data_IF_876781599994
#
_entry.id   IF_876781599994
#
_cell.length_a   1.000
_cell.length_b   1.000
_cell.length_c   1.000
_cell.angle_alpha   90.00
_cell.angle_beta   90.00
_cell.angle_gamma   90.00
#
_symmetry.space_group_name_H-M   'P 1'
#
loop_
_entity.id
_entity.type
_entity.pdbx_description
1 polymer ?
#
# COMPACT_ATOMS: atom_id res chain seq x y z
N UNK A 1 -4.04 -13.16 -18.36
CA UNK A 1 -4.65 -12.00 -16.93
C UNK A 1 -4.75 -10.61 -17.32
N UNK A 2 -5.74 -9.67 -17.85
CA UNK A 2 -5.69 -8.44 -17.75
C UNK A 2 -4.51 -8.43 -16.64
N UNK A 3 -3.48 -7.50 -16.90
CA UNK A 3 -2.93 -6.67 -15.91
C UNK A 3 -3.39 -5.53 -15.05
N UNK A 4 -3.85 -5.47 -13.81
CA UNK A 4 -4.53 -5.04 -13.05
C UNK A 4 -3.20 -3.63 -13.09
N UNK A 5 -3.87 -2.63 -12.65
CA UNK A 5 -3.23 -1.63 -12.94
C UNK A 5 -2.90 -1.05 -11.36
N UNK A 6 -1.64 -0.92 -10.98
CA UNK A 6 -1.17 -0.12 -9.68
C UNK A 6 -1.89 1.59 -9.76
N UNK A 7 -2.38 1.82 -8.74
CA UNK A 7 -2.99 3.22 -8.61
C UNK A 7 -2.51 3.81 -7.55
N UNK A 8 -2.28 5.17 -7.46
CA UNK A 8 -2.01 5.72 -6.44
C UNK A 8 -2.59 5.84 -5.19
N UNK A 9 -2.65 5.24 -4.01
CA UNK A 9 -3.74 5.27 -3.29
C UNK A 9 -3.51 6.41 -1.54
N UNK A 10 -2.42 6.71 -1.18
CA UNK A 10 -1.77 8.10 -0.39
C UNK A 10 -0.11 8.59 -1.04
N UNK A 11 0.11 9.40 -1.14
CA UNK A 11 1.48 10.19 -1.02
C UNK A 11 2.40 8.54 -1.26
N UNK A 12 2.81 8.29 -2.35
CA UNK A 12 4.23 7.40 -3.00
C UNK A 12 3.83 5.93 -2.52
N UNK A 13 2.15 5.54 -1.78
CA UNK A 13 2.11 4.29 -1.81
C UNK A 13 0.85 4.19 -3.17
N UNK A 14 1.28 3.44 -3.94
CA UNK A 14 0.54 1.98 -4.83
C UNK A 14 -0.20 0.95 -4.49
N UNK A 15 -1.16 0.93 -4.78
CA UNK A 15 -1.89 -0.46 -4.51
C UNK A 15 -3.13 -0.95 -5.76
N UNK A 16 -3.10 -2.09 -6.02
CA UNK A 16 -3.95 -3.25 -6.83
C UNK A 16 -4.40 -4.01 -6.17
N UNK A 17 -5.86 -4.47 -6.21
CA UNK A 17 -7.09 -3.55 -6.61
C UNK A 17 -7.41 -3.04 -6.05
N UNK A 18 -8.06 -1.88 -6.49
CA UNK A 18 -8.46 -0.24 -6.15
C UNK A 18 -10.32 -0.32 -6.59
N UNK A 19 -11.09 -0.06 -6.02
CA UNK A 19 -11.37 -0.40 -4.34
C UNK A 19 -10.80 -1.69 -4.17
N UNK A 20 -10.21 -2.20 -3.10
CA UNK A 20 -10.21 -3.38 -1.96
C UNK A 20 -11.58 -4.03 -2.14
N UNK A 21 -12.17 -5.42 -2.48
CA UNK A 21 -12.68 -5.90 -1.85
C UNK A 21 -13.00 -7.28 -1.16
N UNK A 22 -13.37 -7.85 0.09
CA UNK A 22 -13.13 -8.91 0.80
C UNK A 22 -12.73 -10.12 -0.16
N UNK A 23 -11.21 -10.89 0.56
CA UNK A 23 -10.80 -11.92 -0.19
C UNK A 23 -9.85 -11.49 -1.52
N UNK A 24 -9.73 -9.96 -1.72
CA UNK A 24 -8.76 -9.57 -2.35
C UNK A 24 -7.30 -10.01 -1.85
N UNK A 25 -6.48 -10.71 -2.81
CA UNK A 25 -5.02 -10.41 -2.53
C UNK A 25 -4.48 -9.12 -3.62
N UNK A 26 -4.07 -8.88 -2.09
CA UNK A 26 -3.20 -7.06 -2.45
C UNK A 26 -1.68 -6.68 -2.81
N UNK A 27 -1.56 -6.33 -3.90
CA UNK A 27 -0.26 -5.16 -3.85
C UNK A 27 -0.12 -4.37 -3.88
N UNK A 28 0.84 -4.03 -2.82
CA UNK A 28 1.38 -2.42 -2.61
C UNK A 28 3.06 -2.46 -2.72
N UNK A 29 3.21 -1.44 -3.37
CA UNK A 29 4.55 -0.57 -3.70
C UNK A 29 4.35 0.71 -3.26
N UNK A 30 5.52 0.96 -2.54
CA UNK A 30 6.29 2.27 -1.89
C UNK A 30 7.05 2.93 -2.98
N UNK A 31 7.02 4.71 -3.12
CA UNK A 31 8.07 4.86 -2.96
C UNK A 31 8.37 6.85 -2.91
N UNK A 32 7.93 6.54 -1.54
CA UNK A 32 7.96 7.51 -0.95
C UNK A 32 9.39 7.96 -0.26
N UNK A 33 9.56 8.90 0.42
CA UNK A 33 10.98 9.38 1.01
C UNK A 33 12.12 8.47 1.72
N UNK A 34 11.86 7.61 2.79
CA UNK A 34 12.29 6.25 3.11
C UNK A 34 12.87 5.44 2.47
N UNK A 35 11.83 4.90 0.85
CA UNK A 35 12.44 4.40 -0.41
C UNK A 35 13.45 5.08 -1.03
N UNK A 36 13.65 6.45 -0.88
CA UNK A 36 14.09 7.34 -1.65
C UNK A 36 15.66 7.87 -0.94
N UNK A 37 15.68 7.58 0.19
CA UNK A 37 16.69 7.70 1.23
C UNK A 37 17.45 6.43 1.96
N UNK A 38 17.15 5.74 0.75
CA UNK A 38 18.12 4.08 0.94
C UNK A 38 17.15 3.27 2.55
N UNK A 39 16.64 3.50 3.07
CA UNK A 39 16.20 2.64 4.17
C UNK A 39 16.12 1.03 3.74
N UNK A 40 16.79 0.55 4.67
CA UNK A 40 16.93 -0.82 4.52
C UNK A 40 15.49 -2.09 4.43
N UNK A 41 14.51 -1.32 5.65
CA UNK A 41 13.86 -2.28 5.75
C UNK A 41 12.92 -1.20 5.88
N UNK A 42 10.96 -1.10 5.08
CA UNK A 42 10.18 -0.48 5.54
C UNK A 42 9.33 -1.66 6.28
N UNK A 43 8.54 -0.59 6.97
CA UNK A 43 7.06 -1.59 7.68
C UNK A 43 5.58 -0.80 7.46
N UNK A 44 4.70 -1.52 6.85
CA UNK A 44 3.42 -1.01 6.40
C UNK A 44 1.99 -1.45 8.08
N UNK A 45 2.06 -0.82 8.47
CA UNK A 45 0.35 -1.10 9.44
C UNK A 45 0.02 -0.95 8.96
N UNK A 46 -1.20 -1.85 8.48
CA UNK A 46 -2.26 -1.95 7.81
C UNK A 46 -3.34 -2.70 8.63
N UNK A 47 -4.35 -2.64 8.43
CA UNK A 47 -5.91 -2.46 9.48
C UNK A 47 -6.80 -1.94 9.41
N UNK A 48 -7.92 -2.40 9.54
CA UNK A 48 -9.35 -1.06 9.90
C UNK A 48 -9.81 -1.38 10.93
N UNK A 49 -10.27 -0.45 11.44
CA UNK A 49 -10.87 0.31 12.56
C UNK A 49 -11.38 1.69 12.74
N UNK A 50 -11.62 2.28 13.98
CA UNK A 50 -12.27 3.42 14.32
C UNK A 50 -11.03 3.92 15.38
N UNK A 51 -10.45 3.42 16.65
CA UNK A 51 -9.83 3.49 17.11
C UNK A 51 -8.14 3.77 17.15
N UNK A 52 -7.60 4.68 17.64
CA UNK A 52 -5.81 4.70 17.76
C UNK A 52 -5.34 3.62 17.43
N UNK A 53 -4.49 3.79 16.63
CA UNK A 53 -3.12 3.08 15.66
C UNK A 53 -2.19 2.85 17.17
N UNK A 54 -1.91 2.70 18.03
CA UNK A 54 -1.34 2.27 19.09
C UNK A 54 -0.03 1.81 18.75
#
# INVERSE_FOLDING_TARGET
MPRRKLEEVVDGVYMEPVPITVGDEVRLKYKGKLATEGADSIYLRAGYGFEEWR
#
